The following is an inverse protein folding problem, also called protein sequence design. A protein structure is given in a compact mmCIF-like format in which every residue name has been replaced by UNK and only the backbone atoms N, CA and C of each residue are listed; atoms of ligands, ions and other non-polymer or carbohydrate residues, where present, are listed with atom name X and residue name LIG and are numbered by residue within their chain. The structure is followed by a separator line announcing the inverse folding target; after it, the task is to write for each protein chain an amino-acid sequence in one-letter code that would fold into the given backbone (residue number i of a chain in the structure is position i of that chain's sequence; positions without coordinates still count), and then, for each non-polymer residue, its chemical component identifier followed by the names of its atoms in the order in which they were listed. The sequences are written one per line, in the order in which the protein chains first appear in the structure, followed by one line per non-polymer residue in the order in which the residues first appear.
data_IF_275981122317
#
_entry.id   IF_275981122317
#
_cell.length_a   1.000
_cell.length_b   1.000
_cell.length_c   1.000
_cell.angle_alpha   90.00
_cell.angle_beta   90.00
_cell.angle_gamma   90.00
#
_symmetry.space_group_name_H-M   'P 1'
#
loop_
_entity.id
_entity.type
_entity.pdbx_description
1 polymer ?
#
# COMPACT_ATOMS: atom_id res chain seq x y z
N UNK A 1 -19.93 -6.88 21.51
CA UNK A 1 -19.20 -7.59 21.98
C UNK A 1 -17.86 -7.75 21.55
N UNK A 2 -17.51 -6.44 22.53
CA UNK A 2 -16.29 -5.52 22.88
C UNK A 2 -14.86 -6.77 22.92
N UNK A 3 -14.35 -7.28 21.76
CA UNK A 3 -13.26 -8.12 22.09
C UNK A 3 -12.05 -7.43 22.96
N UNK A 4 -11.96 -7.89 24.10
CA UNK A 4 -10.79 -7.78 24.97
C UNK A 4 -9.49 -8.56 24.59
N UNK A 5 -8.68 -7.77 23.33
CA UNK A 5 -7.83 -8.18 23.22
C UNK A 5 -6.80 -8.00 24.35
N UNK A 6 -5.98 -8.74 24.82
CA UNK A 6 -5.06 -8.60 26.04
C UNK A 6 -3.61 -8.23 24.81
N UNK A 7 -3.41 -7.00 25.87
CA UNK A 7 -2.82 -6.39 25.73
C UNK A 7 -1.00 -7.21 25.31
N UNK A 8 -0.64 -7.89 25.48
CA UNK A 8 0.34 -9.05 25.29
C UNK A 8 0.31 -9.03 24.07
N UNK A 9 -0.73 -9.31 22.91
CA UNK A 9 -0.39 -9.82 21.68
C UNK A 9 -0.48 -8.76 20.68
N UNK A 10 -0.27 -7.57 20.72
CA UNK A 10 0.30 -6.46 19.78
C UNK A 10 1.45 -6.33 19.65
N UNK A 11 1.91 -6.56 18.07
CA UNK A 11 2.88 -6.39 17.66
C UNK A 11 3.09 -5.21 16.79
N UNK A 12 4.36 -4.54 16.50
CA UNK A 12 4.36 -3.25 16.06
C UNK A 12 6.08 -3.20 14.99
N UNK A 13 5.41 -3.18 13.56
CA UNK A 13 6.54 -3.10 12.68
C UNK A 13 6.65 -1.69 12.05
N UNK A 14 7.52 -1.16 11.74
CA UNK A 14 7.95 -0.21 11.17
C UNK A 14 7.45 -0.48 9.12
N UNK A 15 6.79 -0.14 8.87
CA UNK A 15 7.14 -0.26 7.16
C UNK A 15 7.23 0.82 6.27
N UNK A 16 8.08 0.52 5.46
CA UNK A 16 8.32 1.29 4.25
C UNK A 16 8.21 1.28 2.97
N UNK A 17 7.52 1.92 2.53
CA UNK A 17 6.27 1.93 1.20
C UNK A 17 7.34 3.02 0.13
N UNK A 18 7.41 2.32 -0.86
CA UNK A 18 7.93 3.17 -1.96
C UNK A 18 6.62 3.17 -3.13
N UNK A 19 6.18 3.92 -3.71
CA UNK A 19 5.67 3.83 -4.91
C UNK A 19 6.28 4.39 -6.35
N UNK A 20 6.62 3.46 -7.45
CA UNK A 20 7.54 3.93 -7.59
C UNK A 20 7.01 4.06 -9.06
N UNK A 21 6.24 3.86 -9.77
CA UNK A 21 5.66 4.04 -11.22
C UNK A 21 4.42 3.24 -11.58
N UNK A 22 3.97 3.92 -12.04
CA UNK A 22 2.49 3.21 -12.92
C UNK A 22 3.14 3.42 -14.51
N UNK A 23 2.72 2.51 -15.09
CA UNK A 23 3.03 1.89 -16.70
C UNK A 23 1.75 0.91 -16.87
N UNK A 24 1.88 1.01 -18.61
CA UNK A 24 0.99 0.87 -19.07
C UNK A 24 -0.33 1.38 -19.61
N UNK A 25 -0.22 3.25 -19.13
CA UNK A 25 -1.41 3.49 -19.43
C UNK A 25 -1.88 3.68 -20.71
N UNK A 26 -3.62 4.22 -21.00
CA UNK A 26 -3.76 4.20 -22.31
C UNK A 26 -3.50 6.06 -21.90
N UNK A 27 -3.22 6.07 -23.59
CA UNK A 27 -3.06 7.49 -23.79
C UNK A 27 -4.23 9.04 -23.27
N UNK A 28 -4.19 8.67 -21.95
CA UNK A 28 -4.72 9.88 -21.27
C UNK A 28 -4.37 10.77 -20.86
N UNK A 29 -4.62 11.93 -21.10
CA UNK A 29 -4.08 13.49 -20.55
C UNK A 29 -5.06 13.71 -19.26
N UNK A 30 -3.87 14.06 -18.27
CA UNK A 30 -4.12 14.36 -16.81
C UNK A 30 -3.01 14.03 -15.92
N UNK A 31 -3.31 14.46 -14.69
CA UNK A 31 -2.32 14.24 -13.72
C UNK A 31 -2.51 13.06 -12.37
N UNK A 32 -2.02 11.96 -12.69
CA UNK A 32 -1.65 11.15 -11.82
C UNK A 32 -1.11 11.06 -10.64
N UNK A 33 -1.83 10.52 -9.14
CA UNK A 33 -1.41 10.01 -8.35
C UNK A 33 -1.77 8.49 -7.37
N UNK A 34 -1.29 8.31 -6.30
CA UNK A 34 -1.94 7.12 -5.61
C UNK A 34 -2.24 7.83 -4.05
N UNK A 35 -3.19 7.58 -4.09
CA UNK A 35 -3.18 7.80 -2.30
C UNK A 35 -3.70 6.29 -1.78
N UNK A 36 -2.76 5.82 -0.84
CA UNK A 36 -2.68 4.81 0.34
C UNK A 36 -3.28 4.84 1.82
N UNK A 37 -3.81 3.91 1.85
CA UNK A 37 -4.21 3.80 3.12
C UNK A 37 -3.75 1.95 3.97
N UNK A 38 -3.69 1.86 5.67
CA UNK A 38 -3.89 1.02 5.70
C UNK A 38 -5.04 0.51 6.05
N UNK A 39 -5.76 -0.65 6.10
CA UNK A 39 -7.16 -1.59 6.38
C UNK A 39 -7.78 -1.10 7.99
N UNK A 40 -6.33 -1.10 9.20
CA UNK A 40 -6.64 -1.45 10.41
C UNK A 40 -6.34 -0.11 10.99
N UNK A 41 -5.82 1.11 10.37
CA UNK A 41 -5.98 2.49 10.61
C UNK A 41 -6.55 3.46 10.19
N UNK A 42 -6.38 4.63 10.84
CA UNK A 42 -6.48 6.03 10.37
C UNK A 42 -5.08 6.69 9.38
N UNK A 43 -4.12 6.14 9.63
CA UNK A 43 -2.81 5.74 8.87
C UNK A 43 -2.86 5.94 7.04
N UNK A 44 -2.42 6.83 6.42
CA UNK A 44 -2.80 6.88 4.83
C UNK A 44 -1.81 7.87 4.22
N UNK A 45 -1.48 8.04 3.34
CA UNK A 45 -0.78 9.24 2.58
C UNK A 45 -0.91 9.31 1.23
N UNK A 46 -0.39 10.37 0.54
CA UNK A 46 -0.68 10.14 -0.94
C UNK A 46 0.52 10.56 -1.78
N UNK A 47 0.58 9.88 -2.93
CA UNK A 47 2.01 10.74 -3.38
C UNK A 47 1.62 12.10 -4.28
N UNK A 48 2.96 12.64 -4.73
CA UNK A 48 2.68 13.99 -5.12
C UNK A 48 1.51 14.05 -7.05
N UNK A 49 1.13 14.85 -7.35
CA UNK A 49 0.59 15.06 -8.57
C UNK A 49 1.85 14.36 -9.99
N UNK A 50 1.78 13.79 -10.51
CA UNK A 50 2.69 13.53 -12.13
C UNK A 50 1.77 13.22 -13.42
N UNK A 51 2.91 13.54 -14.63
CA UNK A 51 1.77 13.83 -15.86
C UNK A 51 2.82 12.72 -16.15
N UNK A 52 1.47 11.62 -17.31
CA UNK A 52 2.15 11.14 -18.34
C UNK A 52 3.34 11.46 -18.92
N UNK A 53 4.55 10.54 -19.42
CA UNK A 53 5.36 10.43 -20.43
C UNK A 53 5.59 9.13 -20.51
N UNK A 54 5.99 8.90 -22.46
CA UNK A 54 6.05 7.45 -22.72
C UNK A 54 5.17 5.88 -21.68
N UNK A 55 3.80 6.95 -21.63
CA UNK A 55 2.98 6.01 -20.96
C UNK A 55 3.23 5.11 -19.83
N UNK A 56 3.71 6.13 -18.65
CA UNK A 56 4.15 5.76 -17.96
C UNK A 56 3.78 7.01 -17.05
N UNK A 57 3.83 7.10 -16.02
CA UNK A 57 4.22 8.22 -14.67
C UNK A 57 4.91 7.83 -13.29
N UNK A 58 5.90 8.35 -13.26
CA UNK A 58 6.72 8.26 -12.09
C UNK A 58 6.66 9.05 -10.99
N UNK A 59 6.87 8.90 -9.90
CA UNK A 59 6.71 9.55 -8.37
C UNK A 59 7.90 9.02 -7.46
N UNK A 60 8.20 7.93 -7.53
CA UNK A 60 9.39 7.53 -6.42
C UNK A 60 9.38 7.70 -5.27
N UNK A 61 8.09 7.46 -4.96
CA UNK A 61 7.46 8.45 -3.24
C UNK A 61 7.61 7.25 -2.55
N UNK A 62 8.51 7.72 -1.23
CA UNK A 62 8.95 7.02 -0.31
C UNK A 62 8.22 7.47 0.80
N UNK A 63 7.46 6.67 1.96
CA UNK A 63 7.15 6.64 3.55
C UNK A 63 7.48 5.87 4.32
N UNK A 64 7.13 6.46 5.24
CA UNK A 64 7.58 5.36 6.85
C UNK A 64 6.44 5.85 7.82
N UNK A 65 5.81 4.54 7.87
CA UNK A 65 4.56 4.12 8.72
C UNK A 65 4.81 3.00 9.93
N UNK A 66 3.99 3.42 11.24
CA UNK A 66 4.18 2.05 11.99
C UNK A 66 2.84 1.58 11.70
N UNK A 67 2.87 0.01 11.37
CA UNK A 67 1.83 -0.81 11.40
C UNK A 67 1.62 -1.86 12.98
N UNK A 68 0.44 -1.81 13.36
CA UNK A 68 0.17 -2.38 14.12
C UNK A 68 -0.66 -3.85 14.17
N UNK A 69 -0.22 -4.83 14.51
CA UNK A 69 -0.85 -5.91 14.05
C UNK A 69 -0.93 -6.95 15.47
N UNK A 70 -2.35 -7.95 15.55
CA UNK A 70 -2.52 -8.42 16.71
C UNK A 70 -1.77 -10.07 16.31
N UNK A 71 -1.72 -10.81 17.29
CA UNK A 71 -1.22 -12.18 16.73
C UNK A 71 -2.65 -12.94 17.57
N UNK A 72 -3.16 -13.29 16.72
CA UNK A 72 -4.42 -14.38 17.06
C UNK A 72 -4.22 -15.38 17.68
N UNK A 73 -5.44 -16.10 18.44
CA UNK A 73 -5.54 -17.43 18.98
C UNK A 73 -4.53 -18.33 18.12
N UNK A 74 -4.67 -18.71 16.82
CA UNK A 74 -4.25 -19.41 15.94
C UNK A 74 -2.69 -19.08 15.92
N UNK A 75 -2.28 -18.29 16.44
CA UNK A 75 -0.23 -17.69 16.31
C UNK A 75 -0.25 -16.94 15.37
N UNK A 76 -1.50 -16.72 14.34
CA UNK A 76 -0.73 -16.13 12.71
C UNK A 76 -1.16 -14.86 13.13
N UNK A 77 -0.59 -13.38 12.47
CA UNK A 77 -0.43 -12.52 12.69
C UNK A 77 -1.94 -12.07 11.67
N UNK A 78 -2.89 -10.81 12.32
CA UNK A 78 -4.18 -10.62 11.96
C UNK A 78 -3.79 -9.88 10.61
N UNK A 79 -4.87 -10.18 9.54
CA UNK A 79 -4.74 -9.54 8.34
C UNK A 79 -4.47 -7.90 8.62
N UNK A 80 -3.87 -7.19 7.83
CA UNK A 80 -3.16 -6.01 7.49
C UNK A 80 -3.41 -6.03 6.24
N UNK A 81 -4.13 -4.79 5.19
CA UNK A 81 -4.02 -4.27 4.29
C UNK A 81 -3.33 -2.88 3.71
N UNK A 82 -2.15 -2.99 3.10
CA UNK A 82 -2.16 -1.96 2.80
C UNK A 82 -2.86 -1.71 0.87
N UNK A 83 -4.05 -0.51 1.32
CA UNK A 83 -4.63 -0.27 -0.13
C UNK A 83 -4.10 0.90 -1.09
N UNK A 84 -3.50 0.43 -1.99
CA UNK A 84 -3.38 1.53 -3.19
C UNK A 84 -4.30 2.40 -3.99
N UNK A 85 -5.11 3.30 -4.11
CA UNK A 85 -5.65 3.69 -5.13
C UNK A 85 -5.20 4.71 -5.69
N UNK A 86 -5.07 4.43 -7.34
CA UNK A 86 -4.60 5.13 -8.49
C UNK A 86 -5.57 6.17 -8.73
N UNK A 87 -5.64 7.61 -9.06
CA UNK A 87 -6.08 8.51 -9.23
C UNK A 87 -5.63 9.50 -10.37
N UNK A 88 -6.59 9.95 -11.38
CA UNK A 88 -5.87 10.77 -12.47
C UNK A 88 -7.33 12.31 -11.91
N UNK A 89 -6.40 13.01 -12.54
CA UNK A 89 -7.16 14.60 -12.09
C UNK A 89 -7.07 15.11 -13.98
N UNK A 90 -8.27 15.61 -14.47
CA UNK A 90 -8.35 16.08 -15.67
C UNK A 90 -7.72 17.04 -15.70
N UNK A 91 -7.07 17.71 -16.81
CA UNK A 91 -6.90 19.35 -16.96
C UNK A 91 -8.33 19.77 -17.15
N UNK A 92 -8.30 20.99 -16.59
CA UNK A 92 -9.81 21.86 -16.45
C UNK A 92 -10.92 21.51 -15.89
N UNK A 93 -11.02 19.94 -15.67
CA UNK A 93 -11.08 19.22 -14.59
C UNK A 93 -11.80 19.85 -13.64
N UNK A 94 -13.11 19.49 -12.42
CA UNK A 94 -13.50 19.45 -11.20
C UNK A 94 -13.29 18.38 -10.37
N UNK A 95 -12.99 16.97 -10.98
CA UNK A 95 -13.32 16.28 -10.75
C UNK A 95 -12.35 15.08 -10.65
N UNK A 96 -12.10 14.41 -9.53
CA UNK A 96 -11.05 12.95 -9.43
C UNK A 96 -11.47 11.80 -10.42
N UNK A 97 -11.31 11.21 -10.91
CA UNK A 97 -11.44 10.01 -11.56
C UNK A 97 -10.57 8.69 -10.41
N UNK A 98 -11.17 8.01 -10.08
CA UNK A 98 -10.81 6.51 -9.42
C UNK A 98 -10.04 5.42 -10.58
N UNK A 99 -8.97 5.07 -10.80
CA UNK A 99 -8.68 4.15 -12.32
C UNK A 99 -8.68 3.39 -11.54
N UNK A 100 -8.42 2.78 -10.60
CA UNK A 100 -8.18 1.09 -9.89
C UNK A 100 -7.44 0.94 -8.72
N UNK A 101 -7.23 0.13 -7.89
CA UNK A 101 -6.45 0.04 -6.65
C UNK A 101 -5.49 -1.18 -6.72
N UNK A 102 -5.03 -1.18 -5.48
CA UNK A 102 -3.91 -2.85 -5.52
C UNK A 102 -4.47 -2.57 -3.75
N UNK A 103 -4.54 -3.68 -3.46
CA UNK A 103 -4.64 -4.24 -1.82
C UNK A 103 -3.19 -5.20 -1.94
N UNK A 104 -2.28 -5.06 -1.28
CA UNK A 104 -1.00 -5.41 -0.29
C UNK A 104 -1.32 -6.46 0.75
N UNK A 105 -0.88 -7.60 0.87
CA UNK A 105 -1.03 -8.10 2.32
C UNK A 105 0.07 -7.89 2.82
N UNK A 106 0.20 -6.96 3.69
CA UNK A 106 1.97 -6.24 4.88
C UNK A 106 2.12 -7.90 5.49
N UNK A 107 0.80 -8.81 6.10
CA UNK A 107 1.44 -10.22 6.34
C UNK A 107 2.40 -10.26 6.16
N UNK A 108 2.42 -10.89 4.54
CA UNK A 108 3.49 -11.73 3.58
C UNK A 108 4.72 -11.10 3.73
N UNK A 109 4.94 -9.77 4.07
CA UNK A 109 6.23 -9.17 3.59
C UNK A 109 6.95 -9.17 5.03
N UNK A 110 6.20 -9.37 6.61
CA UNK A 110 6.93 -10.08 7.62
C UNK A 110 7.95 -10.90 7.41
N UNK A 111 8.92 -10.64 8.08
CA UNK A 111 10.26 -12.06 8.49
C UNK A 111 11.21 -12.05 7.36
N UNK A 112 11.09 -10.94 6.28
CA UNK A 112 11.99 -10.61 5.39
C UNK A 112 12.77 -9.29 5.42
N UNK A 113 13.89 -10.19 5.43
CA UNK A 113 15.18 -8.46 5.73
C UNK A 113 15.10 -7.29 4.90
N UNK A 114 15.33 -7.94 3.41
CA UNK A 114 15.17 -7.06 2.10
C UNK A 114 14.00 -6.41 1.43
N UNK A 115 13.75 -5.54 1.20
CA UNK A 115 12.74 -5.21 0.21
C UNK A 115 11.66 -5.66 -0.64
N UNK A 116 10.78 -6.02 -0.29
CA UNK A 116 9.99 -6.90 -1.71
C UNK A 116 9.66 -5.73 -2.79
N UNK A 117 10.31 -5.91 -3.99
CA UNK A 117 9.78 -5.03 -5.33
C UNK A 117 8.65 -5.74 -6.37
N UNK A 118 7.62 -5.36 -6.40
CA UNK A 118 6.61 -6.24 -7.11
C UNK A 118 5.58 -5.45 -7.86
N UNK A 119 5.07 -5.68 -9.41
CA UNK A 119 4.35 -5.30 -10.07
C UNK A 119 3.17 -5.89 -9.73
N UNK A 120 1.91 -4.93 -9.29
CA UNK A 120 0.77 -5.48 -8.98
C UNK A 120 0.04 -5.00 -10.20
N UNK A 121 -1.22 -5.65 -10.60
CA UNK A 121 -2.16 -5.72 -11.90
C UNK A 121 -2.92 -4.49 -10.76
N UNK A 122 -3.68 -3.32 -11.77
CA UNK A 122 -5.07 -2.99 -11.33
C UNK A 122 -5.87 -3.72 -10.99
N UNK A 123 -6.54 -3.44 -10.14
CA UNK A 123 -8.35 -4.23 -9.65
C UNK A 123 -8.78 -3.06 -10.06
N UNK A 124 -10.28 -3.58 -10.74
CA UNK A 124 -11.16 -2.51 -10.50
C UNK A 124 -10.67 -1.24 -11.88
N UNK A 125 -10.28 -1.71 -12.71
CA UNK A 125 -9.48 -0.42 -13.75
C UNK A 125 -10.32 -1.02 -15.01
N UNK A 126 -10.09 -0.17 -15.88
CA UNK A 126 -10.74 -0.28 -17.64
C UNK A 126 -9.45 -0.37 -17.94
N UNK A 127 -8.23 -0.74 -17.46
CA UNK A 127 -6.57 -0.66 -18.32
C UNK A 127 -5.94 -1.98 -17.19
N UNK A 128 -5.15 -2.41 -18.15
CA UNK A 128 -4.13 -3.47 -17.99
C UNK A 128 -2.66 -2.62 -17.07
N UNK A 129 -3.08 -1.67 -16.53
CA UNK A 129 -2.08 -0.61 -16.28
C UNK A 129 -1.22 -1.52 -14.51
N UNK A 130 -0.25 -1.42 -14.53
CA UNK A 130 0.85 -2.21 -13.77
C UNK A 130 1.50 -1.01 -12.48
N UNK A 131 1.39 -1.17 -11.39
CA UNK A 131 1.96 -0.49 -10.23
C UNK A 131 3.03 -0.88 -9.62
N UNK A 132 4.05 -0.16 -9.71
CA UNK A 132 5.47 -1.11 -9.24
C UNK A 132 5.54 -0.33 -7.83
N UNK A 133 5.19 -1.12 -6.33
CA UNK A 133 5.82 -0.91 -5.56
C UNK A 133 6.94 -1.73 -4.77
N UNK A 134 7.85 -1.26 -3.91
CA UNK A 134 8.65 -1.75 -2.49
C UNK A 134 7.79 -1.73 -1.70
N UNK A 135 7.88 -2.94 -0.78
CA UNK A 135 7.19 -2.56 0.72
C UNK A 135 8.31 -3.38 1.29
N UNK A 136 8.71 -3.06 2.86
CA UNK A 136 9.84 -3.57 3.52
C UNK A 136 8.88 -3.59 4.92
N UNK A 137 9.02 -4.34 6.04
CA UNK A 137 8.36 -4.37 7.16
C UNK A 137 9.60 -4.85 8.10
N UNK A 138 9.78 -4.07 9.05
CA UNK A 138 10.51 -4.49 10.19
C UNK A 138 9.87 -4.43 11.37
N UNK A 139 10.06 -5.88 12.42
CA UNK A 139 9.75 -5.29 13.84
C UNK A 139 10.37 -4.61 14.81
N UNK A 140 9.59 -3.62 14.99
CA UNK A 140 10.04 -3.03 16.05
C UNK A 140 9.64 -2.85 17.64
N UNK A 141 8.40 -3.87 17.92
CA UNK A 141 8.28 -3.89 19.55
C UNK A 141 6.95 -5.36 19.41
N UNK A 142 6.75 -5.82 20.19
CA UNK A 142 6.02 -6.85 20.30
C UNK A 142 6.66 -8.06 20.76
N UNK A 143 5.87 -9.29 20.64
CA UNK A 143 6.49 -10.91 20.35
C UNK A 143 7.08 -11.24 19.13
N UNK A 144 7.99 -12.19 18.95
CA UNK A 144 7.86 -13.12 18.46
C UNK A 144 7.65 -14.30 18.05
N UNK A 145 6.50 -14.74 18.60
CA UNK A 145 6.01 -15.96 18.82
C UNK A 145 4.72 -16.17 18.09
N UNK A 146 5.09 -15.79 16.58
CA UNK A 146 3.87 -15.66 15.93
C UNK A 146 4.53 -16.37 14.19
N UNK A 147 3.11 -17.35 13.79
CA UNK A 147 3.23 -18.10 12.14
C UNK A 147 3.16 -17.22 11.24
N UNK A 148 3.58 -17.30 10.10
CA UNK A 148 3.77 -16.43 9.40
C UNK A 148 2.71 -17.72 8.09
#
# INVERSE_FOLDING_TARGET
MEMFVSKNRRVQFECKLTIHELINLPYVSGQYFVKWKLSNSTTKGSTTRATVKDNKVVWDAEFTFHVNVFVEKSRMLSPCDLICTVKQEIYGGSSTDRLGNVNISLSSVVGTSDPLMERYLLNDAKSNSLLLITTQMKQISGTTDYEM
#
